data_IF_487214395543
#
_entry.id   IF_487214395543
#
_cell.length_a   1.000
_cell.length_b   1.000
_cell.length_c   1.000
_cell.angle_alpha   90.00
_cell.angle_beta   90.00
_cell.angle_gamma   90.00
#
_symmetry.space_group_name_H-M   'P 1'
#
loop_
_entity.id
_entity.type
_entity.pdbx_description
1 polymer ?
#
# COMPACT_ATOMS: atom_id res chain seq x y z
N UNK A 1 23.38 -7.06 20.87
CA UNK A 1 23.24 -6.36 22.40
C UNK A 1 22.11 -6.11 22.74
N UNK A 2 21.31 -6.94 23.41
CA UNK A 2 19.89 -6.98 23.80
C UNK A 2 19.54 -5.62 25.07
N UNK A 3 19.03 -4.29 24.82
CA UNK A 3 18.74 -3.47 26.21
C UNK A 3 17.85 -3.58 26.78
N UNK A 4 17.86 -4.59 27.75
CA UNK A 4 16.89 -5.08 28.86
C UNK A 4 16.72 -3.38 29.24
N UNK A 5 15.41 -2.86 29.05
CA UNK A 5 14.52 -1.70 29.69
C UNK A 5 14.29 -1.92 31.16
N UNK A 6 14.74 -1.75 32.16
CA UNK A 6 14.58 -2.26 33.65
C UNK A 6 13.36 -1.91 33.86
N UNK A 7 12.18 -2.63 33.67
CA UNK A 7 10.70 -2.58 33.96
C UNK A 7 10.97 -3.48 34.93
N UNK A 8 11.35 -3.38 36.38
CA UNK A 8 10.92 -4.21 37.10
C UNK A 8 12.01 -3.88 38.64
N UNK A 9 11.29 -3.36 39.41
CA UNK A 9 12.19 -2.35 40.57
C UNK A 9 13.38 -3.28 41.06
N UNK A 10 14.13 -3.38 41.15
CA UNK A 10 15.54 -2.79 42.15
C UNK A 10 16.82 -1.72 41.79
N UNK A 11 16.76 -1.15 42.67
CA UNK A 11 18.09 0.09 42.44
C UNK A 11 19.41 -0.47 42.53
N UNK A 12 19.74 -0.91 41.40
CA UNK A 12 21.18 -0.94 41.11
C UNK A 12 22.08 -0.50 41.60
N UNK A 13 22.71 -0.50 42.33
CA UNK A 13 23.88 0.39 42.83
C UNK A 13 24.07 1.99 41.66
N UNK A 14 24.23 2.78 42.25
CA UNK A 14 24.00 4.53 41.57
C UNK A 14 25.80 4.20 40.88
N UNK A 15 26.42 3.87 41.45
CA UNK A 15 28.04 3.63 40.85
C UNK A 15 28.28 2.21 39.63
N UNK A 16 27.28 1.59 39.54
CA UNK A 16 27.16 0.53 38.64
C UNK A 16 26.51 1.39 37.38
N UNK A 17 25.50 2.13 37.83
CA UNK A 17 24.94 2.43 36.68
C UNK A 17 25.62 3.90 35.93
N UNK A 18 26.37 4.24 37.04
CA UNK A 18 27.54 5.66 36.73
C UNK A 18 28.59 4.68 35.70
N UNK A 19 29.66 3.72 36.22
CA UNK A 19 30.58 3.07 35.38
C UNK A 19 29.74 3.06 34.03
N UNK A 20 28.48 2.09 33.93
CA UNK A 20 28.10 1.84 32.63
C UNK A 20 27.96 2.83 31.65
N UNK A 21 27.49 3.80 32.13
CA UNK A 21 26.97 5.50 31.67
C UNK A 21 28.35 6.13 30.93
N UNK A 22 29.37 5.54 32.00
CA UNK A 22 30.96 6.33 31.22
C UNK A 22 31.67 5.14 30.12
N UNK A 23 30.93 4.26 30.48
CA UNK A 23 31.58 3.55 28.89
C UNK A 23 30.94 3.38 27.84
N UNK A 24 29.38 3.68 28.22
CA UNK A 24 28.66 3.93 26.82
C UNK A 24 29.40 5.36 26.02
N UNK A 25 29.56 6.14 26.65
CA UNK A 25 29.58 7.35 26.08
C UNK A 25 31.94 7.38 26.13
N UNK A 26 32.25 6.89 25.98
CA UNK A 26 33.79 6.29 25.69
C UNK A 26 33.32 5.76 24.59
N UNK A 27 33.08 4.69 24.54
CA UNK A 27 32.42 3.89 23.32
C UNK A 27 32.37 4.47 22.19
N UNK A 28 30.55 5.43 22.16
CA UNK A 28 30.72 6.48 21.64
C UNK A 28 31.64 7.62 20.67
N UNK A 29 32.35 8.16 21.58
CA UNK A 29 33.56 9.23 20.87
C UNK A 29 34.70 8.18 20.19
N UNK A 30 34.77 6.60 20.31
CA UNK A 30 35.41 5.85 19.68
C UNK A 30 35.30 5.34 18.31
N UNK A 31 33.80 5.48 18.25
CA UNK A 31 33.02 4.60 16.96
C UNK A 31 32.04 6.02 16.04
N UNK A 32 32.18 7.26 16.76
CA UNK A 32 31.41 8.02 15.82
C UNK A 32 32.35 8.04 14.39
N UNK A 33 31.63 8.64 13.48
CA UNK A 33 32.28 9.34 12.09
C UNK A 33 31.99 10.80 11.72
N UNK A 34 33.01 11.38 11.52
CA UNK A 34 32.73 12.97 11.59
C UNK A 34 32.92 13.57 10.02
N UNK A 35 33.49 12.81 9.13
CA UNK A 35 33.45 13.42 8.02
C UNK A 35 32.77 12.46 6.84
N UNK A 36 31.84 12.62 5.69
CA UNK A 36 31.65 14.03 5.27
C UNK A 36 30.32 14.47 6.62
N UNK A 37 29.75 13.85 7.28
CA UNK A 37 29.01 14.31 8.08
C UNK A 37 28.85 13.41 9.61
N UNK A 38 29.03 14.13 10.41
CA UNK A 38 28.87 13.07 12.11
C UNK A 38 27.70 12.68 11.90
N UNK A 39 27.51 11.02 12.10
CA UNK A 39 27.02 9.84 12.06
C UNK A 39 26.98 9.67 13.62
N UNK A 40 25.99 9.07 14.31
CA UNK A 40 26.02 8.88 15.47
C UNK A 40 25.85 7.20 15.64
N UNK A 41 27.02 6.46 15.86
CA UNK A 41 26.90 4.47 15.58
C UNK A 41 25.50 4.66 16.62
N UNK A 42 25.33 3.46 15.43
CA UNK A 42 24.31 2.25 16.17
C UNK A 42 24.94 1.44 17.59
N UNK A 43 23.73 2.05 18.68
CA UNK A 43 23.87 1.19 19.91
C UNK A 43 23.36 -0.47 19.80
N UNK A 44 22.71 -0.92 18.91
CA UNK A 44 22.13 -1.83 18.72
C UNK A 44 21.11 -1.88 18.20
N UNK A 45 20.56 -3.03 17.81
CA UNK A 45 18.98 -3.25 16.79
C UNK A 45 18.11 -3.67 17.69
N UNK A 46 16.56 -2.97 17.56
CA UNK A 46 15.53 -3.29 18.69
C UNK A 46 15.22 -4.51 17.69
N UNK A 47 14.21 -5.37 18.01
CA UNK A 47 13.22 -6.57 16.83
C UNK A 47 12.39 -5.86 17.91
N UNK A 48 11.05 -5.41 16.97
CA UNK A 48 9.47 -5.27 17.15
C UNK A 48 8.80 -5.73 16.91
N UNK A 49 7.95 -6.24 17.39
CA UNK A 49 7.01 -7.43 16.51
C UNK A 49 5.92 -6.34 16.55
N UNK A 50 5.25 -5.93 15.83
CA UNK A 50 3.76 -5.62 15.38
C UNK A 50 2.83 -6.49 14.98
N UNK A 51 1.21 -6.44 15.52
CA UNK A 51 0.05 -7.23 14.70
C UNK A 51 0.10 -5.87 13.77
N UNK A 52 -0.50 -6.08 12.53
CA UNK A 52 -0.62 -5.42 11.68
C UNK A 52 -2.02 -6.32 11.10
N UNK A 53 -3.29 -5.62 11.15
CA UNK A 53 -4.58 -6.81 10.76
C UNK A 53 -4.33 -6.86 9.24
N UNK A 54 -4.49 -7.38 8.83
CA UNK A 54 -5.16 -8.13 7.23
C UNK A 54 -6.02 -7.36 6.75
N UNK A 55 -6.10 -6.30 5.62
CA UNK A 55 -7.01 -6.06 5.63
C UNK A 55 -8.05 -7.02 4.54
N UNK A 56 -7.11 -7.97 3.83
CA UNK A 56 -7.52 -8.63 2.43
C UNK A 56 -7.05 -9.86 2.84
N UNK A 57 -7.95 -10.94 2.34
CA UNK A 57 -7.33 -12.56 2.23
C UNK A 57 -5.94 -12.58 1.44
N UNK A 58 -5.03 -13.33 1.60
CA UNK A 58 -4.41 -13.94 1.27
C UNK A 58 -4.64 -14.67 -0.48
N UNK A 59 -4.31 -14.05 -1.68
CA UNK A 59 -4.66 -14.51 -2.81
C UNK A 59 -3.29 -14.20 -3.88
N UNK A 60 -3.05 -15.28 -5.16
CA UNK A 60 -2.46 -15.09 -5.91
C UNK A 60 -2.93 -15.69 -7.03
N UNK A 61 -3.00 -15.18 -8.33
CA UNK A 61 -3.14 -15.30 -9.50
C UNK A 61 -2.08 -16.12 -9.86
N UNK A 62 -2.03 -17.52 -10.93
CA UNK A 62 -0.75 -17.90 -11.18
C UNK A 62 -0.53 -17.36 -12.87
N UNK A 63 -1.29 -16.41 -13.69
CA UNK A 63 -0.77 -15.42 -14.71
C UNK A 63 -1.09 -14.12 -14.32
N UNK A 64 -1.04 -13.31 -15.30
CA UNK A 64 -0.84 -11.92 -15.93
C UNK A 64 -1.26 -11.56 -17.28
N UNK A 65 -2.34 -11.35 -17.65
CA UNK A 65 -3.28 -10.16 -17.09
C UNK A 65 -3.81 -10.87 -15.62
N UNK A 66 -4.13 -10.77 -14.90
CA UNK A 66 -4.90 -11.47 -13.80
C UNK A 66 -6.79 -10.88 -13.79
N UNK A 67 -7.51 -11.96 -13.58
CA UNK A 67 -8.77 -12.09 -13.92
C UNK A 67 -9.26 -11.29 -12.51
N UNK A 68 -10.58 -10.25 -12.75
CA UNK A 68 -11.31 -9.69 -11.65
C UNK A 68 -12.30 -10.28 -11.17
N UNK A 69 -13.01 -11.32 -11.26
CA UNK A 69 -13.85 -12.20 -11.88
C UNK A 69 -13.43 -13.50 -10.70
N UNK A 70 -11.66 -13.63 -10.41
CA UNK A 70 -12.00 -14.57 -9.37
C UNK A 70 -11.13 -13.72 -8.10
N UNK A 71 -11.52 -12.61 -7.81
CA UNK A 71 -10.56 -11.74 -7.31
C UNK A 71 -11.86 -11.68 -5.63
N UNK A 72 -11.42 -11.93 -4.18
CA UNK A 72 -11.61 -11.90 -3.36
C UNK A 72 -11.71 -11.07 -2.22
N UNK A 73 -11.96 -9.65 -1.84
CA UNK A 73 -13.30 -9.28 -2.27
C UNK A 73 -13.56 -9.00 -3.68
N UNK A 74 -14.43 -8.91 -4.86
CA UNK A 74 -14.44 -8.37 -6.31
C UNK A 74 -13.92 -6.85 -5.86
N UNK A 75 -13.37 -6.43 -6.82
CA UNK A 75 -12.79 -4.36 -6.70
C UNK A 75 -14.08 -3.79 -6.76
N UNK A 76 -14.56 -2.21 -6.20
CA UNK A 76 -15.58 -1.99 -6.34
C UNK A 76 -15.14 -0.92 -7.50
N UNK A 77 -15.95 -0.95 -8.74
CA UNK A 77 -15.25 -0.63 -10.12
C UNK A 77 -16.57 1.03 -10.01
N UNK A 78 -17.58 0.63 -9.22
CA UNK A 78 -18.58 1.50 -9.61
C UNK A 78 -19.03 2.13 -8.42
N UNK A 79 -19.48 3.28 -8.18
CA UNK A 79 -20.30 3.95 -7.16
C UNK A 79 -21.76 3.99 -7.21
N UNK A 80 -22.61 2.82 -6.86
CA UNK A 80 -23.98 3.15 -7.41
C UNK A 80 -24.54 4.62 -7.28
N UNK A 81 -24.50 5.18 -6.46
CA UNK A 81 -24.87 6.59 -6.20
C UNK A 81 -24.49 7.98 -7.26
N UNK A 82 -23.23 7.57 -7.72
CA UNK A 82 -22.59 8.21 -8.41
C UNK A 82 -24.05 8.77 -9.61
N UNK A 83 -23.90 9.96 -9.84
CA UNK A 83 -24.65 10.35 -11.13
C UNK A 83 -23.95 11.30 -11.72
N UNK A 84 -23.78 11.05 -12.59
CA UNK A 84 -22.63 11.88 -13.77
C UNK A 84 -23.57 13.41 -14.11
N UNK A 85 -22.40 14.37 -13.84
CA UNK A 85 -22.83 15.76 -14.46
C UNK A 85 -22.98 16.43 -16.14
N UNK A 86 -22.62 15.09 -16.77
CA UNK A 86 -22.67 15.21 -18.25
C UNK A 86 -21.53 15.99 -18.53
N UNK A 87 -20.51 16.30 -17.40
CA UNK A 87 -19.21 16.80 -18.00
C UNK A 87 -18.10 16.77 -19.30
N UNK A 88 -18.67 15.48 -19.84
CA UNK A 88 -18.03 14.80 -21.15
C UNK A 88 -18.80 14.47 -22.33
N UNK A 89 -20.40 15.17 -22.35
CA UNK A 89 -21.01 15.04 -23.38
C UNK A 89 -20.86 15.17 -24.75
N UNK A 90 -20.93 14.26 -25.47
CA UNK A 90 -20.14 13.99 -26.93
C UNK A 90 -18.90 14.35 -27.12
N UNK A 91 -18.27 13.87 -26.34
CA UNK A 91 -16.74 13.35 -26.14
C UNK A 91 -16.71 11.82 -26.21
N UNK A 92 -15.42 11.76 -27.27
CA UNK A 92 -15.57 10.25 -27.47
C UNK A 92 -13.97 9.83 -26.68
N UNK A 93 -14.23 8.47 -25.83
CA UNK A 93 -12.43 8.14 -25.79
C UNK A 93 -12.25 6.92 -25.33
N UNK A 94 -11.23 6.35 -25.59
CA UNK A 94 -10.51 5.08 -25.82
C UNK A 94 -9.84 4.82 -24.66
N UNK A 95 -9.93 4.00 -24.17
CA UNK A 95 -9.83 3.65 -22.91
C UNK A 95 -8.83 2.48 -23.07
N UNK A 96 -7.52 2.17 -22.88
CA UNK A 96 -6.72 0.83 -22.89
C UNK A 96 -6.70 -0.02 -21.32
N UNK A 97 -6.67 -1.32 -21.10
CA UNK A 97 -7.03 -1.91 -19.78
C UNK A 97 -8.14 -1.45 -19.29
N UNK A 98 -9.11 -1.14 -19.99
CA UNK A 98 -10.42 -0.70 -19.79
C UNK A 98 -11.62 -1.81 -19.35
N UNK A 99 -10.89 -3.00 -19.82
CA UNK A 99 -12.03 -4.43 -18.93
C UNK A 99 -11.73 -4.52 -17.55
N UNK A 100 -11.16 -4.51 -16.94
CA UNK A 100 -10.77 -3.96 -15.05
C UNK A 100 -10.37 -3.29 -14.49
N UNK A 101 -10.74 -3.33 -12.89
CA UNK A 101 -9.97 -2.80 -12.07
C UNK A 101 -10.43 -0.73 -12.53
N UNK A 102 -9.02 -0.10 -12.34
CA UNK A 102 -8.74 1.43 -12.75
C UNK A 102 -9.46 1.73 -14.22
N UNK A 103 -9.48 0.75 -15.43
CA UNK A 103 -9.86 1.48 -16.61
C UNK A 103 -10.99 1.03 -16.42
N UNK A 104 -11.73 0.05 -16.09
CA UNK A 104 -13.67 -0.51 -16.13
C UNK A 104 -14.30 0.85 -15.22
N UNK A 105 -13.46 1.35 -14.45
CA UNK A 105 -14.14 2.12 -13.29
C UNK A 105 -14.48 3.54 -14.01
N UNK A 106 -12.94 4.14 -15.00
CA UNK A 106 -12.65 5.19 -15.62
C UNK A 106 -13.82 5.14 -16.98
N UNK A 107 -14.07 4.34 -17.35
CA UNK A 107 -15.01 3.88 -18.42
C UNK A 107 -16.24 3.71 -18.02
N UNK A 108 -17.21 2.93 -16.88
CA UNK A 108 -18.09 3.45 -16.40
C UNK A 108 -18.19 4.81 -16.00
N UNK A 109 -17.10 5.97 -15.43
CA UNK A 109 -17.65 6.84 -15.18
C UNK A 109 -17.72 8.16 -16.61
N UNK A 110 -16.79 7.87 -17.21
CA UNK A 110 -16.64 8.69 -18.62
C UNK A 110 -17.84 8.44 -19.38
N UNK A 111 -18.94 7.25 -19.29
CA UNK A 111 -19.54 6.71 -20.15
C UNK A 111 -21.05 7.83 -19.27
N UNK A 112 -20.74 7.71 -17.85
CA UNK A 112 -22.19 8.21 -16.98
C UNK A 112 -22.23 9.58 -17.48
N UNK A 113 -20.78 10.44 -17.61
CA UNK A 113 -20.45 11.69 -17.64
C UNK A 113 -20.95 12.18 -19.52
N UNK A 114 -21.54 11.14 -20.25
CA UNK A 114 -21.96 11.51 -21.50
C UNK A 114 -21.15 11.33 -22.62
N UNK A 115 -20.01 10.48 -22.32
CA UNK A 115 -18.90 10.24 -23.53
C UNK A 115 -19.11 8.72 -23.71
N UNK A 116 -19.38 8.63 -25.62
CA UNK A 116 -19.13 7.23 -26.04
C UNK A 116 -17.69 6.83 -25.43
N UNK A 117 -17.47 5.52 -25.19
CA UNK A 117 -16.86 4.98 -24.70
C UNK A 117 -16.29 3.62 -25.67
N UNK A 118 -14.77 3.84 -25.93
CA UNK A 118 -14.52 2.33 -26.95
C UNK A 118 -13.33 1.60 -26.17
N UNK A 119 -13.12 0.49 -25.84
CA UNK A 119 -12.54 -0.07 -24.78
C UNK A 119 -11.58 -1.11 -25.19
N UNK A 120 -10.42 -0.99 -25.18
CA UNK A 120 -9.45 -1.72 -25.60
C UNK A 120 -8.86 -2.79 -24.81
N UNK A 121 -8.53 -3.73 -24.78
CA UNK A 121 -8.05 -5.11 -23.57
C UNK A 121 -7.08 -6.37 -24.09
N UNK A 122 -6.80 -7.04 -23.90
CA UNK A 122 -5.84 -8.25 -23.96
C UNK A 122 -6.37 -9.42 -24.27
N UNK A 123 -6.72 -10.34 -22.88
CA UNK A 123 -7.60 -11.64 -23.19
C UNK A 123 -8.78 -11.93 -21.93
N UNK A 124 -9.28 -10.94 -21.40
CA UNK A 124 -10.04 -11.09 -20.19
C UNK A 124 -11.64 -10.75 -21.02
N UNK A 125 -11.81 -11.28 -21.88
CA UNK A 125 -13.33 -11.18 -22.28
C UNK A 125 -14.20 -11.46 -21.78
N UNK A 126 -14.25 -12.19 -20.39
CA UNK A 126 -15.27 -12.68 -19.34
C UNK A 126 -15.64 -11.20 -18.77
N UNK A 127 -14.59 -10.66 -18.25
CA UNK A 127 -14.32 -9.14 -17.68
C UNK A 127 -15.29 -8.11 -18.15
N UNK A 128 -14.93 -8.29 -19.99
CA UNK A 128 -15.69 -7.04 -20.67
C UNK A 128 -17.08 -7.55 -20.80
N UNK A 129 -17.53 -8.68 -20.90
CA UNK A 129 -18.85 -9.20 -20.93
C UNK A 129 -19.90 -8.35 -19.42
N UNK A 130 -19.30 -8.73 -18.42
CA UNK A 130 -19.52 -8.24 -17.01
C UNK A 130 -19.86 -6.77 -17.31
N UNK A 131 -18.66 -5.99 -17.54
CA UNK A 131 -18.46 -4.91 -17.63
C UNK A 131 -19.78 -3.87 -19.21
N UNK A 132 -19.98 -4.64 -19.85
CA UNK A 132 -20.47 -4.01 -21.14
C UNK A 132 -22.50 -4.15 -20.53
N UNK A 133 -22.59 -4.94 -19.22
CA UNK A 133 -23.97 -5.19 -18.93
C UNK A 133 -23.99 -4.28 -18.13
N UNK A 134 -23.03 -3.53 -17.11
CA UNK A 134 -23.25 -2.29 -16.23
C UNK A 134 -23.30 -0.91 -17.37
N UNK A 135 -22.40 -1.06 -18.38
CA UNK A 135 -22.79 0.11 -19.16
C UNK A 135 -23.77 0.65 -20.24
N UNK A 136 -24.65 -0.73 -19.96
CA UNK A 136 -26.29 -0.56 -20.85
C UNK A 136 -27.16 -0.25 -19.92
N UNK A 137 -27.47 0.25 -18.52
CA UNK A 137 -28.15 0.52 -17.48
C UNK A 137 -27.98 1.46 -17.14
#
# INVERSE_FOLDING_TARGET
MVINNPSDGQAKDNQDLMEQIRFYQKWFEDNKKEDPYPQYPVYGKITQYKEVPLTQPEQRQLRQPGLESLMVPKPIIENPHYKGSGKLKGKVALITGGDSGMGAAAAIAFAKEGADVAIAYLDEHEDLLELKIELRN
#
